data_IF_474897245953
#
_entry.id   IF_474897245953
#
_cell.length_a   1.000
_cell.length_b   1.000
_cell.length_c   1.000
_cell.angle_alpha   90.00
_cell.angle_beta   90.00
_cell.angle_gamma   90.00
#
_symmetry.space_group_name_H-M   'P 1'
#
loop_
_entity.id
_entity.type
_entity.pdbx_description
1 polymer ?
#
# COMPACT_ATOMS: atom_id res chain seq x y z
N UNK A 1 -12.26 -20.61 -19.73
CA UNK A 1 -12.25 -20.72 -18.31
C UNK A 1 -12.18 -21.87 -17.53
N UNK A 2 -12.97 -22.90 -18.23
CA UNK A 2 -12.70 -24.70 -17.98
C UNK A 2 -11.63 -25.16 -18.15
N UNK A 3 -10.76 -25.03 -19.30
CA UNK A 3 -9.92 -25.48 -19.53
C UNK A 3 -8.33 -25.42 -18.75
N UNK A 4 -8.34 -24.04 -18.71
CA UNK A 4 -7.28 -22.69 -17.87
C UNK A 4 -7.36 -23.95 -16.38
N UNK A 5 -8.47 -24.10 -16.03
CA UNK A 5 -8.99 -24.97 -14.35
C UNK A 5 -8.14 -26.46 -14.47
N UNK A 6 -8.72 -27.31 -15.86
CA UNK A 6 -8.27 -28.39 -16.13
C UNK A 6 -6.84 -28.58 -16.47
N UNK A 7 -5.73 -27.90 -17.23
CA UNK A 7 -4.42 -27.19 -17.15
C UNK A 7 -3.69 -27.17 -16.35
N UNK A 8 -4.35 -26.55 -15.38
CA UNK A 8 -3.58 -25.90 -14.32
C UNK A 8 -2.77 -26.62 -13.01
N UNK A 9 -1.50 -26.26 -13.39
CA UNK A 9 -0.14 -27.17 -12.88
C UNK A 9 0.01 -26.84 -11.54
N UNK A 10 -0.30 -27.93 -10.52
CA UNK A 10 -0.01 -27.51 -8.99
C UNK A 10 0.68 -26.66 -8.46
N UNK A 11 0.98 -26.00 -7.40
CA UNK A 11 1.74 -25.12 -6.75
C UNK A 11 3.04 -26.36 -6.43
N UNK A 12 4.06 -25.73 -6.28
CA UNK A 12 5.33 -26.49 -5.65
C UNK A 12 4.90 -27.50 -4.66
N UNK A 13 5.67 -28.57 -4.69
CA UNK A 13 5.30 -29.06 -3.46
C UNK A 13 6.41 -29.11 -2.49
N UNK A 14 6.35 -28.56 -1.41
CA UNK A 14 7.04 -28.27 -0.15
C UNK A 14 8.00 -29.98 -0.03
N UNK A 15 8.96 -30.10 -0.19
CA UNK A 15 9.42 -31.07 0.16
C UNK A 15 10.74 -31.19 1.73
N UNK A 16 10.51 -32.05 2.69
CA UNK A 16 11.27 -32.05 3.47
C UNK A 16 12.90 -32.31 3.19
N UNK A 17 13.61 -32.39 3.91
CA UNK A 17 14.73 -32.52 3.66
C UNK A 17 15.51 -33.40 3.36
N UNK A 18 15.12 -34.55 3.83
CA UNK A 18 15.48 -35.75 3.14
C UNK A 18 14.75 -36.62 2.48
N UNK A 19 13.39 -36.01 1.91
CA UNK A 19 13.22 -36.00 0.34
C UNK A 19 14.09 -35.39 -1.13
N UNK A 20 14.11 -34.40 -0.45
CA UNK A 20 15.03 -33.71 -1.40
C UNK A 20 16.44 -34.16 -1.44
N UNK A 21 17.05 -34.71 -0.41
CA UNK A 21 18.29 -35.40 -0.47
C UNK A 21 18.45 -36.39 -1.56
N UNK A 22 16.99 -37.66 -1.50
CA UNK A 22 16.69 -38.75 -1.89
C UNK A 22 16.03 -38.50 -3.54
N UNK A 23 15.51 -37.18 -4.23
CA UNK A 23 15.07 -36.25 -5.14
C UNK A 23 16.53 -36.18 -5.69
N UNK A 24 17.46 -35.60 -5.36
CA UNK A 24 18.81 -35.29 -5.82
C UNK A 24 19.79 -36.45 -6.45
N UNK A 25 19.85 -37.45 -5.45
CA UNK A 25 20.16 -38.72 -5.74
C UNK A 25 19.16 -39.39 -6.89
N UNK A 26 18.08 -39.65 -7.14
CA UNK A 26 17.62 -39.99 -8.21
C UNK A 26 17.91 -39.13 -9.82
N UNK A 27 17.77 -37.63 -9.65
CA UNK A 27 18.83 -36.64 -10.66
C UNK A 27 19.80 -37.12 -10.74
N UNK A 28 21.05 -37.63 -9.95
CA UNK A 28 22.10 -37.67 -10.63
C UNK A 28 22.03 -39.40 -11.10
N UNK A 29 21.06 -39.96 -10.96
CA UNK A 29 21.14 -41.56 -11.49
C UNK A 29 19.79 -41.05 -12.92
N UNK A 30 19.75 -39.84 -13.34
CA UNK A 30 18.75 -39.88 -14.62
C UNK A 30 17.05 -39.52 -14.29
N UNK A 31 16.63 -39.98 -12.98
CA UNK A 31 15.35 -40.32 -12.84
C UNK A 31 14.97 -38.87 -12.53
N UNK A 32 14.30 -38.35 -13.39
CA UNK A 32 13.62 -36.57 -13.12
C UNK A 32 12.15 -37.05 -13.11
N UNK A 33 11.42 -36.45 -11.74
CA UNK A 33 10.40 -36.93 -11.91
C UNK A 33 9.53 -34.90 -12.44
N UNK A 34 7.68 -35.69 -13.32
CA UNK A 34 7.80 -34.61 -14.26
C UNK A 34 7.13 -33.42 -12.66
N UNK A 35 7.00 -33.87 -11.69
CA UNK A 35 7.06 -32.46 -10.76
C UNK A 35 7.98 -31.62 -10.61
N UNK A 36 8.90 -32.22 -10.42
CA UNK A 36 10.84 -31.68 -10.68
C UNK A 36 10.68 -30.92 -11.86
N UNK A 37 10.65 -31.48 -12.97
CA UNK A 37 11.10 -30.83 -14.13
C UNK A 37 9.94 -29.49 -14.47
N UNK A 38 8.58 -29.48 -14.15
CA UNK A 38 7.63 -28.35 -13.93
C UNK A 38 8.33 -27.50 -13.08
N UNK A 39 8.66 -27.97 -11.96
CA UNK A 39 9.26 -27.02 -10.51
C UNK A 39 10.52 -25.66 -11.32
N UNK A 40 11.46 -26.80 -11.66
CA UNK A 40 12.57 -25.82 -12.52
C UNK A 40 12.35 -25.42 -13.72
N UNK A 41 10.81 -25.79 -14.61
CA UNK A 41 10.27 -24.38 -15.92
C UNK A 41 9.82 -23.44 -14.65
N UNK A 42 9.26 -23.79 -14.00
CA UNK A 42 8.46 -22.37 -13.29
C UNK A 42 9.49 -21.45 -12.65
N UNK A 43 10.52 -21.72 -11.66
CA UNK A 43 12.01 -21.55 -11.13
C UNK A 43 12.56 -20.57 -12.19
N UNK A 44 12.91 -20.78 -13.62
CA UNK A 44 13.41 -20.68 -14.73
C UNK A 44 12.61 -18.75 -15.24
N UNK A 45 11.01 -19.37 -15.36
CA UNK A 45 9.94 -18.01 -15.65
C UNK A 45 10.17 -17.07 -14.37
N UNK A 46 10.21 -17.44 -13.54
CA UNK A 46 10.06 -16.38 -11.76
C UNK A 46 11.14 -16.07 -12.10
N UNK A 47 12.70 -15.95 -12.30
CA UNK A 47 13.77 -15.59 -12.40
C UNK A 47 13.54 -14.68 -13.86
N UNK A 48 13.27 -14.60 -14.75
CA UNK A 48 13.22 -13.69 -15.84
C UNK A 48 12.75 -12.58 -15.94
N UNK A 49 11.22 -12.89 -15.15
CA UNK A 49 10.28 -11.74 -14.66
C UNK A 49 10.82 -11.14 -13.30
N UNK A 50 11.79 -11.37 -12.49
CA UNK A 50 12.55 -10.48 -11.65
C UNK A 50 13.90 -9.78 -11.83
N UNK A 51 14.36 -9.75 -13.36
CA UNK A 51 15.47 -9.89 -14.19
C UNK A 51 15.35 -8.28 -14.57
N UNK A 52 13.69 -8.42 -14.91
CA UNK A 52 13.21 -6.99 -15.69
C UNK A 52 12.78 -5.81 -14.57
N UNK A 53 12.77 -4.57 -14.82
CA UNK A 53 12.32 -3.31 -13.95
C UNK A 53 11.05 -3.93 -13.31
N UNK A 54 10.72 -4.16 -12.31
CA UNK A 54 9.50 -3.98 -11.58
C UNK A 54 8.68 -3.02 -12.21
N UNK A 55 7.80 -3.28 -13.03
CA UNK A 55 7.04 -2.05 -13.18
C UNK A 55 5.73 -2.38 -12.63
N UNK A 56 5.68 -1.03 -11.83
CA UNK A 56 5.06 -1.09 -10.37
C UNK A 56 3.67 -0.03 -11.03
N UNK A 57 2.72 -0.99 -11.77
CA UNK A 57 1.11 -0.86 -12.33
C UNK A 57 0.35 -1.10 -13.40
N UNK A 58 -0.22 -0.74 -13.78
CA UNK A 58 -0.73 -0.80 -15.45
C UNK A 58 0.43 -0.45 -16.68
N UNK A 59 0.82 -1.73 -17.29
CA UNK A 59 1.80 -1.94 -18.26
C UNK A 59 1.95 -0.25 -19.23
N UNK A 60 3.26 0.05 -19.04
CA UNK A 60 2.83 1.53 -20.01
C UNK A 60 1.99 2.99 -19.11
N UNK A 61 2.16 2.72 -18.15
CA UNK A 61 1.48 3.64 -17.53
C UNK A 61 2.68 4.20 -16.33
N UNK A 62 3.97 3.88 -16.61
CA UNK A 62 5.34 4.50 -15.69
C UNK A 62 5.58 5.55 -15.92
N UNK A 63 6.37 6.56 -15.41
CA UNK A 63 6.30 7.33 -15.69
C UNK A 63 7.62 7.41 -16.49
N UNK A 64 8.17 6.57 -16.35
CA UNK A 64 9.52 5.58 -17.76
C UNK A 64 9.14 5.92 -19.13
N UNK A 65 7.73 4.89 -18.99
CA UNK A 65 7.27 4.32 -20.22
C UNK A 65 6.48 6.11 -21.03
N UNK A 66 6.23 6.57 -19.97
CA UNK A 66 5.43 8.32 -20.76
C UNK A 66 6.28 9.26 -20.91
N UNK A 67 7.88 9.10 -20.83
CA UNK A 67 8.85 9.69 -21.03
C UNK A 67 9.13 10.94 -20.74
N UNK A 68 8.56 10.52 -18.86
CA UNK A 68 8.55 12.38 -17.66
C UNK A 68 10.03 11.72 -17.33
N UNK A 69 10.45 10.46 -17.28
CA UNK A 69 11.51 10.30 -16.76
C UNK A 69 12.61 9.64 -17.21
N UNK A 70 13.62 10.28 -17.58
CA UNK A 70 15.13 9.43 -18.48
C UNK A 70 15.45 8.43 -17.52
N UNK A 71 15.62 7.57 -17.48
CA UNK A 71 16.11 6.28 -17.01
C UNK A 71 17.32 5.87 -17.13
N UNK A 72 17.99 6.75 -17.57
CA UNK A 72 19.35 7.23 -17.25
C UNK A 72 20.12 8.29 -16.42
N UNK A 73 19.04 9.55 -16.18
CA UNK A 73 19.44 10.09 -15.46
C UNK A 73 18.96 9.77 -13.89
N UNK A 74 18.13 8.69 -13.59
CA UNK A 74 17.98 8.16 -12.11
C UNK A 74 19.27 7.87 -11.50
N UNK A 75 19.72 9.01 -10.23
CA UNK A 75 20.33 8.56 -9.63
C UNK A 75 20.47 7.29 -8.68
N UNK A 76 21.47 6.51 -9.11
CA UNK A 76 21.90 5.25 -8.68
C UNK A 76 22.49 5.16 -7.35
N UNK A 77 21.69 5.17 -6.47
CA UNK A 77 22.41 4.70 -4.85
C UNK A 77 22.37 3.25 -4.59
N UNK A 78 23.91 3.42 -4.31
CA UNK A 78 24.49 2.54 -3.78
C UNK A 78 24.19 2.22 -2.38
N UNK A 79 22.48 1.93 -1.91
CA UNK A 79 22.87 1.41 -0.68
C UNK A 79 23.15 0.23 -0.53
N UNK A 80 23.97 -0.13 0.89
CA UNK A 80 24.75 -1.70 0.97
C UNK A 80 23.53 -2.71 1.06
N UNK A 81 23.57 -3.78 0.94
CA UNK A 81 22.19 -4.94 1.47
C UNK A 81 22.34 -4.42 2.89
N UNK A 82 23.41 -4.25 3.93
CA UNK A 82 23.21 -4.49 5.17
C UNK A 82 22.51 -2.90 5.55
N UNK A 83 22.53 -1.89 5.32
CA UNK A 83 21.97 -0.61 5.63
C UNK A 83 20.30 -0.57 4.91
N UNK A 84 20.09 -1.03 4.05
CA UNK A 84 19.15 -1.16 4.04
C UNK A 84 18.33 -1.80 4.85
N UNK A 85 18.69 -3.13 4.88
CA UNK A 85 17.76 -4.34 6.19
C UNK A 85 17.88 -3.55 6.98
N UNK A 86 19.47 -2.63 7.48
CA UNK A 86 19.34 -1.90 9.22
C UNK A 86 17.97 -1.23 8.89
N UNK A 87 17.95 -0.21 8.07
CA UNK A 87 16.76 0.86 8.27
C UNK A 87 15.52 0.56 7.83
N UNK A 88 14.94 -0.61 7.28
CA UNK A 88 14.05 -1.44 7.09
C UNK A 88 13.34 -2.11 8.61
N UNK A 89 14.36 -2.28 9.32
CA UNK A 89 14.07 -3.17 10.74
C UNK A 89 13.97 -1.86 11.53
N UNK A 90 14.72 -0.79 11.31
CA UNK A 90 14.47 0.20 12.07
C UNK A 90 12.99 0.88 12.09
N UNK A 91 12.73 1.20 10.83
CA UNK A 91 11.56 1.76 10.35
C UNK A 91 9.80 0.80 10.80
N UNK A 92 10.04 -0.26 11.15
CA UNK A 92 9.70 -1.25 11.53
C UNK A 92 9.16 -1.11 12.92
N UNK A 93 10.19 -1.14 13.94
CA UNK A 93 9.98 -0.90 15.01
C UNK A 93 9.45 0.24 15.29
N UNK A 94 9.56 1.18 14.47
CA UNK A 94 9.27 2.69 15.10
C UNK A 94 7.51 2.24 14.65
N UNK A 95 7.11 1.81 13.63
CA UNK A 95 5.99 2.05 13.16
C UNK A 95 4.96 1.09 14.31
N UNK A 96 5.86 -0.20 14.17
CA UNK A 96 4.80 -0.66 15.71
C UNK A 96 5.11 0.11 17.03
N UNK A 97 5.31 0.42 17.51
CA UNK A 97 5.73 1.16 18.18
C UNK A 97 4.68 2.94 18.54
N UNK A 98 4.25 2.98 16.95
CA UNK A 98 3.31 4.22 16.91
C UNK A 98 2.25 3.59 17.01
N UNK A 99 2.12 2.39 16.23
CA UNK A 99 0.79 1.62 16.21
C UNK A 99 0.38 0.98 17.50
N UNK A 100 1.13 0.47 18.13
CA UNK A 100 0.65 0.43 19.71
C UNK A 100 0.28 1.08 21.27
N UNK A 101 1.37 2.19 20.95
CA UNK A 101 0.30 3.93 21.20
C UNK A 101 -0.92 4.23 20.79
N UNK A 102 -1.32 4.32 19.31
CA UNK A 102 -2.26 4.45 18.68
C UNK A 102 -3.48 3.47 19.33
N UNK A 103 -3.35 2.36 19.24
CA UNK A 103 -3.93 1.20 19.98
C UNK A 103 -4.52 1.17 21.83
N UNK A 104 -3.52 1.75 22.10
CA UNK A 104 -3.50 2.21 23.61
C UNK A 104 -4.51 2.90 23.97
N UNK A 105 -4.21 4.44 22.71
CA UNK A 105 -4.96 5.82 23.24
C UNK A 105 -6.38 5.78 22.92
N UNK A 106 -6.79 4.66 21.96
CA UNK A 106 -8.19 4.35 21.17
C UNK A 106 -8.83 3.60 21.86
N UNK A 107 -8.66 2.57 22.45
CA UNK A 107 -8.97 1.63 23.49
C UNK A 107 -9.16 2.45 24.90
N UNK A 108 -8.50 2.81 25.51
CA UNK A 108 -8.90 3.79 26.71
C UNK A 108 -9.74 5.26 26.54
N UNK A 109 -9.71 5.72 25.11
CA UNK A 109 -10.82 6.30 24.68
C UNK A 109 -11.85 6.04 24.49
N UNK A 110 -12.37 4.75 24.16
CA UNK A 110 -13.54 4.22 23.41
C UNK A 110 -14.16 3.45 25.28
N UNK A 111 -12.84 3.06 26.42
CA UNK A 111 -13.10 2.55 27.75
C UNK A 111 -14.03 3.78 27.99
N UNK A 112 -13.26 4.97 28.24
CA UNK A 112 -14.16 6.56 29.13
C UNK A 112 -15.13 6.38 27.87
N UNK A 113 -15.57 6.17 26.77
CA UNK A 113 -16.86 7.04 26.33
C UNK A 113 -17.92 5.62 26.76
N UNK A 114 -17.18 4.81 27.09
CA UNK A 114 -18.73 3.71 27.78
C UNK A 114 -19.15 4.12 28.58
N UNK A 115 -18.02 4.58 29.82
CA UNK A 115 -17.92 4.93 31.84
C UNK A 115 -19.13 6.14 31.56
N UNK A 116 -18.83 7.29 30.40
CA UNK A 116 -19.43 8.62 30.19
C UNK A 116 -20.32 8.39 30.30
N UNK A 117 -20.97 7.15 29.16
CA UNK A 117 -22.22 7.33 28.95
C UNK A 117 -23.04 6.59 29.86
N UNK A 118 -22.59 5.74 30.41
CA UNK A 118 -23.13 4.87 31.59
C UNK A 118 -23.43 6.03 32.67
N UNK A 119 -22.65 6.87 32.84
CA UNK A 119 -22.35 7.75 34.15
C UNK A 119 -24.02 9.26 33.53
N UNK A 120 -24.65 8.35 32.59
CA UNK A 120 -25.17 9.71 32.56
C UNK A 120 -27.00 9.29 32.92
N UNK A 121 -27.74 9.96 32.89
CA UNK A 121 -29.77 10.02 33.54
C UNK A 121 -30.18 9.04 32.43
N UNK A 122 -31.08 8.34 32.41
CA UNK A 122 -31.47 7.28 31.75
C UNK A 122 -32.23 8.22 30.37
N UNK A 123 -32.84 9.54 30.99
CA UNK A 123 -33.47 10.24 29.49
C UNK A 123 -32.18 10.29 28.26
N UNK A 124 -31.04 10.74 29.22
CA UNK A 124 -30.28 10.65 28.52
C UNK A 124 -29.19 10.02 27.54
N UNK A 125 -29.09 9.11 28.05
CA UNK A 125 -28.27 7.38 28.10
C UNK A 125 -28.92 7.24 26.84
N UNK A 126 -30.33 7.06 26.58
CA UNK A 126 -31.53 6.66 25.55
C UNK A 126 -30.87 7.46 23.84
N UNK A 127 -30.45 8.29 24.39
CA UNK A 127 -30.02 9.54 23.00
C UNK A 127 -29.06 9.53 22.76
N UNK A 128 -28.05 9.27 23.83
CA UNK A 128 -26.56 9.45 23.18
C UNK A 128 -25.87 7.88 22.65
N UNK A 129 -26.95 6.71 22.99
CA UNK A 129 -26.92 5.59 22.64
C UNK A 129 -27.56 5.62 20.81
N UNK A 130 -27.85 6.45 20.63
CA UNK A 130 -28.00 6.56 18.73
C UNK A 130 -26.91 7.15 18.47
N UNK A 131 -26.68 6.36 17.05
CA UNK A 131 -25.70 7.08 16.41
C UNK A 131 -25.64 9.04 15.90
N UNK A 132 -24.63 9.59 15.88
CA UNK A 132 -25.09 10.62 15.19
C UNK A 132 -25.08 10.37 13.16
N UNK A 133 -25.57 10.91 13.05
CA UNK A 133 -25.38 10.85 11.13
C UNK A 133 -25.51 11.71 10.51
N UNK A 134 -25.28 13.07 11.28
CA UNK A 134 -25.22 14.12 10.67
C UNK A 134 -23.92 14.19 9.95
N UNK A 135 -23.61 14.63 8.71
CA UNK A 135 -22.80 14.45 7.97
C UNK A 135 -21.39 15.62 8.74
N UNK A 136 -20.20 15.14 8.26
CA UNK A 136 -19.22 16.20 8.78
C UNK A 136 -19.10 17.49 8.16
N UNK A 137 -19.05 18.53 8.33
CA UNK A 137 -19.02 19.94 7.88
C UNK A 137 -18.29 20.00 6.68
N UNK A 138 -18.98 20.70 6.11
CA UNK A 138 -17.26 20.76 4.82
C UNK A 138 -16.48 21.66 4.90
N UNK A 139 -16.01 22.81 5.72
CA UNK A 139 -15.17 23.03 6.21
C UNK A 139 -14.26 22.60 6.92
N UNK A 140 -14.48 21.82 7.26
CA UNK A 140 -12.91 20.76 7.36
C UNK A 140 -12.01 20.43 6.75
N UNK A 141 -11.26 21.16 6.65
CA UNK A 141 -9.78 21.30 5.77
C UNK A 141 -8.82 19.83 6.26
N UNK A 142 -8.45 20.09 5.25
CA UNK A 142 -6.74 18.62 5.49
C UNK A 142 -5.97 19.44 5.99
N UNK A 143 -4.93 19.09 6.95
CA UNK A 143 -3.75 20.29 7.63
C UNK A 143 -2.74 19.84 5.84
N UNK A 144 -2.44 21.23 5.34
CA UNK A 144 -1.73 21.08 4.66
C UNK A 144 -0.15 21.51 5.29
N UNK A 145 0.82 21.14 3.50
CA UNK A 145 2.29 21.06 4.70
C UNK A 145 2.51 22.64 4.86
N UNK A 146 2.08 23.67 4.09
CA UNK A 146 2.35 25.19 4.65
C UNK A 146 1.00 25.82 4.84
N UNK A 147 0.80 26.77 5.92
CA UNK A 147 0.01 27.25 6.19
C UNK A 147 -0.69 28.19 5.17
N UNK A 148 -2.29 28.58 5.24
CA UNK A 148 -2.68 29.33 4.55
C UNK A 148 -2.11 30.67 3.88
N UNK A 149 -1.90 31.35 2.88
CA UNK A 149 -1.75 32.66 2.27
C UNK A 149 -2.78 33.82 2.45
N UNK A 150 -2.76 34.98 3.19
CA UNK A 150 -3.39 35.83 3.63
C UNK A 150 -3.80 36.41 2.19
N UNK A 151 -5.33 36.25 2.05
CA UNK A 151 -6.01 37.25 1.17
C UNK A 151 -5.71 36.79 -0.35
N UNK A 152 -5.58 35.17 -0.27
CA UNK A 152 -5.25 34.49 -1.55
C UNK A 152 -6.33 34.26 -2.12
N UNK A 153 -7.56 33.63 -1.69
CA UNK A 153 -8.93 33.75 -1.86
C UNK A 153 -9.41 35.10 -2.23
N UNK A 154 -9.36 36.06 -1.63
CA UNK A 154 -9.91 36.99 -2.22
C UNK A 154 -9.26 37.73 -3.55
N UNK A 155 -7.54 37.39 -3.55
CA UNK A 155 -7.10 38.00 -5.00
C UNK A 155 -7.54 36.78 -6.19
N UNK A 156 -8.06 35.91 -5.81
CA UNK A 156 -8.71 34.67 -6.81
C UNK A 156 -9.93 35.51 -7.21
N UNK A 157 -11.08 35.88 -6.01
CA UNK A 157 -12.47 36.03 -6.43
C UNK A 157 -12.06 37.52 -7.18
N UNK A 158 -11.54 38.56 -6.54
CA UNK A 158 -11.29 39.22 -7.71
C UNK A 158 -10.42 39.61 -9.19
N UNK A 159 -10.05 38.54 -9.31
CA UNK A 159 -9.34 37.79 -11.03
C UNK A 159 -10.55 37.03 -11.47
N UNK A 160 -11.46 36.17 -10.83
CA UNK A 160 -12.54 36.09 -11.56
C UNK A 160 -13.76 36.90 -11.91
N UNK A 161 -14.11 38.02 -11.01
CA UNK A 161 -14.80 38.78 -11.40
C UNK A 161 -14.19 39.62 -12.35
N UNK A 162 -12.88 40.02 -12.52
CA UNK A 162 -12.44 40.85 -13.19
C UNK A 162 -12.28 40.25 -14.64
N UNK A 163 -12.24 38.58 -15.16
CA UNK A 163 -12.64 38.35 -16.29
C UNK A 163 -13.85 37.90 -16.60
N UNK A 164 -14.76 37.48 -15.55
CA UNK A 164 -16.25 37.56 -16.45
C UNK A 164 -16.03 38.67 -16.60
N UNK A 165 -16.20 40.15 -16.27
CA UNK A 165 -17.01 41.11 -16.75
C UNK A 165 -16.37 40.96 -18.15
N UNK A 166 -15.19 40.95 -18.19
CA UNK A 166 -14.56 41.06 -19.86
C UNK A 166 -15.32 39.97 -21.02
N UNK A 167 -15.69 38.96 -20.86
CA UNK A 167 -16.29 38.15 -21.46
C UNK A 167 -17.79 38.79 -21.88
N UNK A 168 -18.35 38.95 -21.26
CA UNK A 168 -19.96 39.89 -21.59
C UNK A 168 -19.75 41.25 -22.65
N UNK A 169 -18.67 41.70 -23.27
CA UNK A 169 -18.38 42.62 -23.91
C UNK A 169 -17.89 42.00 -25.36
N UNK A 170 -18.70 40.91 -25.74
CA UNK A 170 -18.18 40.57 -27.17
C UNK A 170 -19.63 39.97 -27.82
#
# INVERSE_FOLDING_TARGET
MVDQCLTATPPLRFLKPKEKAREAEREKMGLISKANEQAKQKLKKKKDEFASPWIMGTPGMDLISLGLVDADKIPKYELTVEDGRRLAKEYSRVLMRKHRARQAAESTLLRLKKEAIEALPEDLKAAALVPDLTPFPVNRFMATLTPPIEGYIEKINEAARKSAAKEKLR
#
